data_IF_756546235026
#
_entry.id   IF_756546235026
#
_cell.length_a   1.000
_cell.length_b   1.000
_cell.length_c   1.000
_cell.angle_alpha   90.00
_cell.angle_beta   90.00
_cell.angle_gamma   90.00
#
_symmetry.space_group_name_H-M   'P 1'
#
loop_
_entity.id
_entity.type
_entity.pdbx_description
1 polymer ?
#
# COMPACT_ATOMS: atom_id res chain seq x y z
N UNK A 1 -2.74 13.83 -17.05
CA UNK A 1 -3.11 13.53 -15.75
C UNK A 1 -4.38 14.26 -15.34
N UNK A 2 -4.56 15.43 -16.70
CA UNK A 2 -5.90 16.15 -15.93
C UNK A 2 -7.14 15.75 -16.42
N UNK A 3 -7.47 14.90 -17.18
CA UNK A 3 -8.82 14.69 -17.43
C UNK A 3 -9.25 13.01 -16.56
N UNK A 4 -8.90 12.98 -15.03
CA UNK A 4 -9.31 11.74 -14.41
C UNK A 4 -10.21 12.30 -13.37
N UNK A 5 -9.45 13.88 -12.84
CA UNK A 5 -10.19 14.46 -11.38
C UNK A 5 -11.72 14.75 -12.19
N UNK A 6 -11.77 15.32 -13.12
CA UNK A 6 -13.70 15.05 -13.11
C UNK A 6 -14.34 14.01 -12.97
N UNK A 7 -13.99 12.92 -13.44
CA UNK A 7 -14.55 11.39 -13.50
C UNK A 7 -14.55 11.01 -12.21
N UNK A 8 -13.58 10.76 -11.27
CA UNK A 8 -13.08 10.99 -9.84
C UNK A 8 -14.31 11.35 -9.09
N UNK A 9 -14.75 12.91 -9.14
CA UNK A 9 -15.35 13.56 -8.39
C UNK A 9 -17.17 13.48 -8.87
N UNK A 10 -17.29 13.03 -10.04
CA UNK A 10 -18.09 12.54 -10.90
C UNK A 10 -18.92 11.21 -9.68
N UNK A 11 -17.54 10.37 -9.06
CA UNK A 11 -18.22 9.12 -8.82
C UNK A 11 -18.32 9.32 -7.38
N UNK A 12 -17.91 10.39 -6.64
CA UNK A 12 -18.52 10.65 -5.15
C UNK A 12 -17.12 11.03 -4.43
N UNK A 13 -15.80 10.86 -5.04
CA UNK A 13 -14.58 10.76 -4.63
C UNK A 13 -13.83 12.53 -4.30
N UNK A 14 -13.78 12.62 -3.20
CA UNK A 14 -13.13 14.28 -2.61
C UNK A 14 -12.14 14.04 -3.32
N UNK A 15 -11.14 15.03 -4.55
CA UNK A 15 -10.03 15.22 -4.39
C UNK A 15 -9.66 16.75 -4.05
N UNK A 16 -8.26 16.43 -3.48
CA UNK A 16 -7.41 17.79 -2.94
C UNK A 16 -5.90 17.58 -3.24
N UNK A 17 -5.75 18.72 -3.28
CA UNK A 17 -3.92 18.99 -4.07
C UNK A 17 -3.15 18.66 -2.51
N UNK A 18 -2.24 18.20 -2.44
CA UNK A 18 -1.55 18.59 -1.40
C UNK A 18 -2.04 17.56 -0.19
N UNK A 19 -0.47 18.02 1.12
CA UNK A 19 -1.18 16.99 1.79
C UNK A 19 -2.55 17.58 2.78
N UNK A 20 -3.44 16.76 3.26
CA UNK A 20 -4.80 16.86 3.99
C UNK A 20 -4.51 17.28 5.19
N UNK A 21 -4.75 18.63 5.75
CA UNK A 21 -4.93 18.95 7.36
C UNK A 21 -5.88 18.35 8.39
N UNK A 22 -5.36 17.82 9.19
CA UNK A 22 -6.16 17.02 10.40
C UNK A 22 -7.40 17.50 10.24
N UNK A 23 -7.80 18.63 10.29
CA UNK A 23 -9.23 19.28 10.83
C UNK A 23 -9.95 19.57 9.01
N UNK A 24 -9.40 18.85 8.37
CA UNK A 24 -9.97 18.47 6.80
C UNK A 24 -10.47 16.88 7.06
N UNK A 25 -9.85 16.21 7.42
CA UNK A 25 -9.91 14.09 7.96
C UNK A 25 -10.87 14.54 8.47
N UNK A 26 -11.37 15.16 9.95
CA UNK A 26 -12.28 15.31 11.27
C UNK A 26 -13.53 15.59 10.32
N UNK A 27 -13.89 16.49 9.71
CA UNK A 27 -14.92 17.08 8.66
C UNK A 27 -16.02 16.39 7.86
N UNK A 28 -15.15 15.34 7.32
CA UNK A 28 -15.85 13.90 6.62
C UNK A 28 -16.29 12.86 7.07
N UNK A 29 -17.38 12.67 6.97
CA UNK A 29 -18.14 11.44 7.29
C UNK A 29 -17.38 10.12 7.53
N UNK A 30 -17.34 9.18 8.65
CA UNK A 30 -16.92 7.92 9.00
C UNK A 30 -18.23 6.88 8.35
N UNK A 31 -16.99 5.74 8.46
CA UNK A 31 -15.65 5.20 7.78
C UNK A 31 -15.28 6.36 6.54
N UNK A 32 -13.48 6.60 6.84
CA UNK A 32 -13.06 7.47 5.50
C UNK A 32 -12.08 6.32 4.88
N UNK A 33 -12.12 6.33 3.66
CA UNK A 33 -10.90 6.05 2.65
C UNK A 33 -9.75 7.12 2.49
N UNK A 34 -8.44 7.50 2.90
CA UNK A 34 -7.94 8.33 2.65
C UNK A 34 -6.50 8.02 2.10
N UNK A 35 -6.35 8.63 0.59
CA UNK A 35 -5.22 7.91 -0.02
C UNK A 35 -4.69 9.14 0.15
N UNK A 36 -3.07 8.88 -0.14
CA UNK A 36 -2.33 9.93 -0.50
C UNK A 36 -1.40 9.53 -1.90
N UNK A 37 -1.38 10.24 -2.66
CA UNK A 37 -0.97 10.41 -4.19
C UNK A 37 0.29 11.06 -4.14
N UNK A 38 1.24 10.59 -4.65
CA UNK A 38 2.48 11.77 -4.90
C UNK A 38 3.06 12.96 -3.95
N UNK A 39 2.68 12.10 -2.53
CA UNK A 39 2.77 13.21 -1.35
C UNK A 39 4.28 12.62 -0.64
N UNK A 40 5.02 11.64 -1.34
CA UNK A 40 6.05 11.57 -0.37
C UNK A 40 7.15 12.61 -0.60
N UNK A 41 7.30 13.77 -1.40
CA UNK A 41 8.41 14.82 -1.30
C UNK A 41 7.82 15.97 -0.67
N UNK A 42 5.94 16.12 -0.31
CA UNK A 42 5.47 17.08 0.76
C UNK A 42 5.39 17.16 2.11
N UNK A 43 5.26 15.96 1.88
CA UNK A 43 4.73 15.25 3.31
C UNK A 43 5.60 15.62 4.64
N UNK A 44 5.53 16.00 5.60
CA UNK A 44 6.07 15.53 6.77
C UNK A 44 6.04 13.94 7.02
N UNK A 45 7.38 14.00 7.76
CA UNK A 45 7.40 12.29 8.37
C UNK A 45 6.75 11.99 10.16
N UNK A 46 6.59 12.98 10.37
CA UNK A 46 6.27 13.30 12.07
C UNK A 46 4.59 12.82 11.69
N UNK A 47 4.53 13.96 10.55
CA UNK A 47 2.73 13.76 9.85
C UNK A 47 2.26 12.46 9.67
N UNK A 48 3.05 12.11 8.42
CA UNK A 48 2.95 10.27 7.89
C UNK A 48 3.07 9.55 9.28
N UNK A 49 3.81 9.43 10.21
CA UNK A 49 3.98 8.61 11.03
C UNK A 49 2.87 8.36 12.01
N UNK A 50 2.07 9.83 12.04
CA UNK A 50 0.96 9.99 13.38
C UNK A 50 -0.12 9.26 12.33
N UNK A 51 -0.19 9.11 10.92
CA UNK A 51 -1.54 8.84 10.05
C UNK A 51 -1.30 6.99 10.37
N UNK A 52 -0.22 6.40 9.90
CA UNK A 52 0.32 5.70 10.58
C UNK A 52 -0.14 4.93 11.71
N UNK A 53 0.03 5.17 12.53
CA UNK A 53 0.08 4.44 13.66
C UNK A 53 -1.41 4.87 14.76
N UNK A 54 -1.67 6.21 15.13
CA UNK A 54 -2.52 6.75 16.21
C UNK A 54 -4.33 6.91 15.22
N UNK A 55 -3.45 8.01 14.43
CA UNK A 55 -5.08 8.75 14.07
C UNK A 55 -6.16 8.12 13.22
N UNK A 56 -5.91 6.80 12.12
CA UNK A 56 -6.45 5.82 11.49
C UNK A 56 -7.21 4.95 12.35
N UNK A 57 -7.18 4.42 13.68
CA UNK A 57 -6.91 3.58 14.72
C UNK A 57 -8.77 4.59 15.33
N UNK A 58 -8.08 5.89 16.05
CA UNK A 58 -8.61 6.42 16.46
C UNK A 58 -9.80 7.34 15.31
N UNK A 59 -9.73 7.71 14.15
CA UNK A 59 -10.52 8.58 14.06
C UNK A 59 -11.40 7.49 12.50
N UNK A 60 -11.62 6.28 12.66
CA UNK A 60 -12.52 5.44 12.15
C UNK A 60 -11.59 5.96 10.32
N UNK A 61 -10.68 5.34 10.09
CA UNK A 61 -10.30 5.80 8.75
C UNK A 61 -9.08 4.75 8.18
N UNK A 62 -9.04 4.21 6.80
CA UNK A 62 -7.91 3.46 6.57
C UNK A 62 -7.05 4.53 5.34
N UNK A 63 -6.21 4.20 5.35
CA UNK A 63 -5.06 5.11 4.13
C UNK A 63 -4.60 3.95 3.32
N UNK A 64 -4.37 4.76 2.44
CA UNK A 64 -3.11 4.30 1.38
C UNK A 64 -2.33 4.65 0.96
N UNK A 65 -1.04 4.90 1.00
CA UNK A 65 -0.42 5.88 1.04
C UNK A 65 0.59 5.39 -0.47
N UNK A 66 0.44 6.05 -1.25
CA UNK A 66 1.24 5.28 -2.77
C UNK A 66 2.48 5.92 -2.80
N UNK A 67 3.48 5.44 -3.27
CA UNK A 67 4.88 5.82 -2.96
C UNK A 67 5.41 5.06 -4.03
N UNK A 68 7.13 5.58 -4.79
CA UNK A 68 8.12 5.00 -5.79
C UNK A 68 9.37 4.43 -4.76
N UNK A 69 9.39 4.95 -3.84
CA UNK A 69 10.58 4.55 -2.85
C UNK A 69 10.06 4.03 -1.34
N UNK A 70 9.62 2.51 -1.21
CA UNK A 70 9.38 2.09 -0.28
C UNK A 70 10.17 2.31 1.12
N UNK A 71 11.72 2.43 0.87
CA UNK A 71 12.95 2.46 1.59
C UNK A 71 12.80 3.86 1.90
N UNK A 72 12.69 4.88 1.65
CA UNK A 72 12.64 6.36 2.27
C UNK A 72 12.40 6.45 3.94
N UNK A 73 13.19 7.26 4.41
CA UNK A 73 13.47 7.35 5.40
C UNK A 73 11.74 8.29 6.37
N UNK A 74 11.05 8.76 5.71
CA UNK A 74 10.11 9.49 5.80
C UNK A 74 8.86 8.26 6.08
N UNK A 75 9.16 7.36 5.43
CA UNK A 75 8.06 6.30 5.26
C UNK A 75 7.87 4.98 6.10
N UNK A 76 9.31 4.79 7.30
CA UNK A 76 9.98 4.09 7.69
C UNK A 76 8.66 3.54 8.85
N UNK A 77 8.30 3.94 9.78
CA UNK A 77 7.27 4.14 10.23
C UNK A 77 5.74 3.80 9.76
N UNK A 78 5.75 4.37 8.95
CA UNK A 78 4.38 3.75 7.94
C UNK A 78 4.45 2.22 7.09
N UNK A 79 5.83 1.95 6.86
CA UNK A 79 5.95 0.51 6.35
C UNK A 79 5.80 -0.32 7.54
N UNK A 80 6.36 -0.25 8.60
CA UNK A 80 6.21 -0.94 9.79
C UNK A 80 4.80 -1.27 10.45
N UNK A 81 4.02 -0.11 10.74
CA UNK A 81 2.74 0.22 10.75
C UNK A 81 1.31 -0.60 9.75
N UNK A 82 2.41 -0.91 8.40
CA UNK A 82 1.07 -0.85 7.65
C UNK A 82 0.76 -2.54 7.49
N UNK A 83 -1.22 -2.38 7.22
CA UNK A 83 -1.47 -3.76 7.56
C UNK A 83 -1.02 -4.62 6.31
N UNK A 84 -0.99 -3.94 5.48
CA UNK A 84 -0.73 -4.47 3.92
C UNK A 84 0.53 -3.84 3.06
N UNK A 85 1.13 -4.66 2.04
CA UNK A 85 1.94 -3.92 1.50
C UNK A 85 1.44 -4.47 -0.21
N UNK A 86 1.23 -3.47 -0.88
CA UNK A 86 1.61 -3.77 -2.36
C UNK A 86 2.70 -3.24 -3.30
N UNK A 87 2.91 -4.77 -3.95
CA UNK A 87 4.24 -4.42 -4.79
C UNK A 87 3.86 -4.44 -6.36
N UNK A 88 4.02 -3.60 -6.78
CA UNK A 88 3.44 -3.57 -8.15
C UNK A 88 5.43 -3.75 -8.99
N UNK A 89 5.43 -4.04 -10.42
CA UNK A 89 6.84 -4.30 -11.06
C UNK A 89 7.52 -2.46 -11.03
N UNK A 90 8.47 -3.09 -10.17
CA UNK A 90 9.59 -1.61 -10.33
C UNK A 90 10.66 -2.24 -10.37
N UNK A 91 11.74 -2.39 -11.94
CA UNK A 91 12.65 -3.00 -12.25
C UNK A 91 13.49 -1.93 -11.90
N UNK A 92 13.65 -0.70 -11.55
CA UNK A 92 14.53 0.34 -10.78
C UNK A 92 14.94 0.05 -9.22
N UNK A 93 14.21 -1.04 -8.87
CA UNK A 93 13.96 -1.06 -7.14
C UNK A 93 14.24 -2.14 -6.54
N UNK A 94 14.66 -3.21 -7.85
CA UNK A 94 15.14 -4.83 -7.35
C UNK A 94 15.89 -5.36 -6.19
N UNK A 95 16.71 -4.17 -5.74
CA UNK A 95 17.14 -4.04 -4.18
C UNK A 95 16.21 -3.67 -3.10
N UNK A 96 15.36 -2.90 -3.47
CA UNK A 96 13.86 -2.50 -2.25
C UNK A 96 13.38 -3.79 -1.98
N UNK A 97 12.97 -4.65 -3.36
CA UNK A 97 12.10 -5.89 -3.06
C UNK A 97 12.66 -7.03 -2.72
N UNK A 98 13.85 -7.44 -2.65
CA UNK A 98 14.68 -7.91 -2.43
C UNK A 98 15.00 -7.90 -0.40
N UNK A 99 15.14 -6.28 -0.40
CA UNK A 99 15.56 -5.98 1.09
C UNK A 99 14.29 -5.86 1.63
N UNK A 100 12.77 -6.27 1.22
CA UNK A 100 11.78 -6.22 1.89
C UNK A 100 11.69 -7.62 2.21
N UNK A 101 11.52 -8.38 1.31
CA UNK A 101 11.97 -9.80 1.01
C UNK A 101 12.54 -10.58 2.49
N UNK A 102 13.85 -9.70 2.26
CA UNK A 102 14.37 -10.57 3.56
C UNK A 102 14.40 -10.26 4.96
N UNK A 103 13.35 -8.78 4.69
CA UNK A 103 12.75 -9.04 6.26
C UNK A 103 11.47 -9.83 6.54
N UNK A 104 10.71 -9.81 5.47
CA UNK A 104 9.39 -10.51 5.81
C UNK A 104 9.58 -12.07 5.65
N UNK A 105 10.37 -12.42 5.11
CA UNK A 105 10.76 -13.62 5.08
C UNK A 105 12.21 -14.15 4.84
N UNK A 106 13.06 -13.74 5.93
CA UNK A 106 14.09 -14.20 6.13
C UNK A 106 14.64 -15.72 6.30
N UNK A 107 14.10 -16.67 6.32
CA UNK A 107 14.58 -18.02 6.20
C UNK A 107 13.98 -18.63 4.35
N UNK A 108 13.00 -17.90 3.62
CA UNK A 108 11.69 -17.92 2.21
C UNK A 108 12.26 -17.05 1.19
N UNK A 109 13.16 -16.35 1.36
CA UNK A 109 13.55 -15.18 0.54
C UNK A 109 13.34 -15.68 -1.21
N UNK A 110 13.88 -17.25 -1.53
CA UNK A 110 13.65 -17.42 -2.59
C UNK A 110 11.94 -17.74 -3.37
N UNK A 111 11.22 -17.96 -2.14
CA UNK A 111 9.48 -18.23 -2.10
C UNK A 111 9.37 -16.64 -2.50
N UNK A 112 9.26 -15.87 -1.58
CA UNK A 112 8.62 -14.26 -1.67
C UNK A 112 9.39 -13.68 -3.12
N UNK A 113 10.66 -13.72 -3.53
CA UNK A 113 11.44 -13.18 -5.05
C UNK A 113 10.22 -13.75 -6.30
N UNK A 114 10.24 -15.83 -5.99
CA UNK A 114 9.35 -16.26 -7.18
C UNK A 114 7.82 -15.79 -7.00
N UNK A 115 7.26 -15.55 -5.97
CA UNK A 115 6.16 -15.33 -5.97
C UNK A 115 5.50 -13.66 -6.59
N UNK A 116 6.73 -12.61 -6.34
CA UNK A 116 6.60 -11.46 -6.74
C UNK A 116 7.02 -11.44 -8.10
N UNK A 117 7.71 -12.19 -8.62
CA UNK A 117 8.13 -12.28 -10.03
C UNK A 117 6.90 -12.53 -10.68
N UNK A 118 6.37 -13.74 -10.20
CA UNK A 118 5.16 -14.47 -10.83
C UNK A 118 3.89 -13.47 -10.96
N UNK A 119 3.83 -12.98 -9.64
CA UNK A 119 2.26 -11.81 -9.51
C UNK A 119 2.93 -10.22 -10.20
N UNK A 120 4.15 -10.09 -10.60
CA UNK A 120 4.21 -9.09 -11.60
C UNK A 120 4.64 -9.26 -12.90
N UNK A 121 4.32 -10.53 -13.99
CA UNK A 121 4.87 -10.70 -15.42
C UNK A 121 4.11 -10.08 -16.27
N UNK A 122 2.70 -10.00 -15.57
CA UNK A 122 2.13 -9.24 -16.59
C UNK A 122 2.13 -7.74 -16.24
N UNK A 123 1.66 -6.64 -17.41
CA UNK A 123 1.69 -5.03 -17.12
C UNK A 123 0.09 -4.72 -16.20
N UNK A 124 0.63 -4.10 -15.12
CA UNK A 124 -0.08 -3.57 -13.83
C UNK A 124 -0.26 -4.68 -12.79
N UNK A 125 0.25 -5.91 -12.71
CA UNK A 125 0.59 -6.95 -12.18
C UNK A 125 1.26 -6.10 -10.97
N UNK A 126 0.77 -6.99 -9.66
CA UNK A 126 0.80 -6.79 -8.32
C UNK A 126 0.93 -7.77 -7.65
N UNK A 127 1.92 -7.93 -6.65
CA UNK A 127 2.12 -8.42 -5.32
C UNK A 127 1.29 -8.11 -4.18
N UNK A 128 -0.09 -8.07 -3.58
CA UNK A 128 -0.61 -8.40 -2.15
C UNK A 128 1.03 -9.02 -1.53
N UNK A 129 1.13 -8.11 -0.01
CA UNK A 129 1.31 -8.86 1.10
C UNK A 129 0.46 -8.40 2.02
N UNK A 130 0.00 -9.56 3.24
CA UNK A 130 -0.66 -9.18 4.46
C UNK A 130 -0.21 -9.22 5.43
N UNK A 131 0.29 -8.46 6.19
CA UNK A 131 0.98 -8.59 7.59
C UNK A 131 -0.17 -7.90 8.54
N UNK A 132 -1.82 -8.48 8.52
CA UNK A 132 -2.71 -8.10 9.74
C UNK A 132 -1.78 -9.47 10.63
N UNK A 133 -2.15 -9.16 11.96
CA UNK A 133 -2.07 -9.91 13.34
C UNK A 133 -2.76 -11.57 13.13
N UNK A 134 -4.29 -10.93 12.25
CA UNK A 134 -5.42 -11.66 12.75
C UNK A 134 -5.41 -13.03 11.44
N UNK A 135 -5.00 -12.33 10.71
CA UNK A 135 -4.99 -12.99 8.93
C UNK A 135 -4.11 -14.35 8.84
N UNK A 136 -4.62 -15.01 8.49
CA UNK A 136 -4.27 -16.31 7.84
C UNK A 136 -2.78 -16.73 7.42
N UNK A 137 -1.66 -17.00 7.85
CA UNK A 137 -0.09 -17.31 7.29
C UNK A 137 -0.54 -17.81 5.45
N UNK A 138 -1.54 -18.59 5.54
CA UNK A 138 -1.36 -18.90 4.00
C UNK A 138 -1.68 -17.90 2.95
N UNK A 139 -2.46 -17.15 3.62
CA UNK A 139 -3.11 -15.82 2.51
C UNK A 139 -2.19 -14.83 2.74
N UNK A 140 -1.08 -15.27 2.88
CA UNK A 140 -0.03 -13.43 3.15
C UNK A 140 0.28 -13.05 2.03
N UNK A 141 0.55 -14.19 0.67
CA UNK A 141 0.92 -13.83 -0.43
C UNK A 141 0.10 -13.75 -1.46
N UNK A 142 -0.60 -12.85 -2.30
CA UNK A 142 -1.55 -13.08 -3.18
C UNK A 142 -2.11 -11.76 -4.11
N UNK A 143 -2.35 -12.56 -5.40
CA UNK A 143 -2.55 -11.25 -6.70
C UNK A 143 -4.05 -11.49 -6.85
N UNK A 144 -4.15 -10.31 -7.87
CA UNK A 144 -5.26 -10.81 -9.03
C UNK A 144 -6.82 -10.81 -7.49
N UNK A 145 -6.97 -9.76 -6.54
CA UNK A 145 -7.70 -9.53 -5.19
C UNK A 145 -9.15 -8.98 -5.79
N UNK A 146 -9.15 -8.39 -6.82
CA UNK A 146 -10.54 -7.42 -7.47
C UNK A 146 -11.45 -8.30 -8.12
N UNK A 147 -13.09 -7.77 -7.77
CA UNK A 147 -13.56 -8.50 -8.32
C UNK A 147 -13.70 -8.81 -9.86
N UNK A 148 -13.13 -8.08 -10.44
CA UNK A 148 -13.26 -8.09 -12.29
C UNK A 148 -12.08 -9.09 -12.37
N UNK A 149 -11.21 -9.48 -11.45
CA UNK A 149 -10.09 -10.33 -12.30
C UNK A 149 -10.73 -12.08 -11.95
N UNK A 150 -10.62 -12.79 -12.95
CA UNK A 150 -10.73 -14.09 -13.86
C UNK A 150 -10.90 -15.02 -12.27
N UNK A 151 -9.52 -15.18 -12.20
CA UNK A 151 -8.08 -15.80 -11.32
C UNK A 151 -8.36 -15.12 -9.91
N UNK A 152 -7.93 -15.40 -8.76
CA UNK A 152 -7.79 -15.10 -7.34
C UNK A 152 -6.34 -16.09 -7.16
N UNK A 153 -5.13 -15.41 -6.81
CA UNK A 153 -4.03 -16.26 -6.64
C UNK A 153 -3.44 -16.46 -5.81
N UNK A 154 -3.19 -17.35 -4.50
CA UNK A 154 -2.58 -17.25 -3.34
C UNK A 154 -1.25 -17.99 -3.87
N UNK A 155 -0.30 -17.76 -3.27
CA UNK A 155 1.18 -18.46 -3.00
C UNK A 155 1.61 -18.64 -1.74
N UNK A 156 1.49 -19.91 -1.99
CA UNK A 156 2.24 -20.66 -0.87
C UNK A 156 3.49 -22.00 -0.88
N UNK A 157 4.35 -21.24 0.18
CA UNK A 157 5.70 -22.00 0.54
C UNK A 157 5.52 -23.70 0.25
N UNK A 158 6.02 -23.90 -0.67
CA UNK A 158 6.63 -25.63 -0.33
C UNK A 158 7.52 -25.71 0.97
#
# INVERSE_FOLDING_TARGET
>A
MSNNIPLLQKSGVNVYAGVPPEELIKKFPKPLLLILDDLLLSIDEKYLSELFTKKSHHQNFAIIFVTQNLFDKKIKVARQNAQYIILMRSPNSALSIRNIGVQLFPRQLDYFLDAYKQATNEPYGYLLIDLHASSDPNLRLRTNIFKEDEEKIIFISK
#
